data_IF_612952062859
#
_entry.id   IF_612952062859
#
_cell.length_a   1.000
_cell.length_b   1.000
_cell.length_c   1.000
_cell.angle_alpha   90.00
_cell.angle_beta   90.00
_cell.angle_gamma   90.00
#
_symmetry.space_group_name_H-M   'P 1'
#
loop_
_entity.id
_entity.type
_entity.pdbx_description
1 polymer ?
#
# COMPACT_ATOMS: atom_id res chain seq x y z
N UNK A 1 -19.04 -10.82 6.26
CA UNK A 1 -18.08 -10.50 6.90
C UNK A 1 -16.97 -10.99 7.19
N UNK A 2 -16.88 -12.71 6.94
CA UNK A 2 -15.87 -13.01 6.68
C UNK A 2 -15.39 -13.87 5.24
N UNK A 3 -16.31 -14.14 4.83
CA UNK A 3 -16.21 -14.48 3.24
C UNK A 3 -15.27 -13.44 2.35
N UNK A 4 -15.48 -12.33 2.40
CA UNK A 4 -14.88 -11.56 1.42
C UNK A 4 -13.37 -11.05 2.15
N UNK A 5 -13.39 -11.64 3.04
CA UNK A 5 -11.68 -11.21 3.73
C UNK A 5 -10.95 -12.74 3.39
N UNK A 6 -11.39 -13.82 3.42
CA UNK A 6 -10.84 -15.14 2.74
C UNK A 6 -11.03 -15.19 1.38
N UNK A 7 -11.33 -14.73 0.60
CA UNK A 7 -11.47 -13.83 -0.88
C UNK A 7 -10.15 -13.04 -0.94
N UNK A 8 -9.86 -12.13 -0.38
CA UNK A 8 -9.34 -11.11 -0.44
C UNK A 8 -8.04 -11.88 -0.07
N UNK A 9 -7.53 -12.78 1.22
CA UNK A 9 -6.47 -13.23 1.53
C UNK A 9 -6.42 -14.46 0.08
N UNK A 10 -6.41 -14.85 -0.28
CA UNK A 10 -6.88 -15.64 -1.23
C UNK A 10 -6.09 -15.24 -2.28
N UNK A 11 -6.37 -13.63 -3.16
CA UNK A 11 -6.41 -13.54 -3.39
C UNK A 11 -4.53 -12.49 -4.01
N UNK A 12 -3.80 -12.33 -2.32
CA UNK A 12 -2.74 -11.49 -2.29
C UNK A 12 -2.19 -12.68 -1.72
N UNK A 13 -2.57 -13.64 -1.63
CA UNK A 13 -1.20 -14.73 -0.80
C UNK A 13 -0.02 -14.67 -1.45
N UNK A 14 -0.21 -15.17 -3.44
CA UNK A 14 0.98 -15.66 -3.44
C UNK A 14 2.42 -14.16 -3.40
N UNK A 15 1.88 -13.10 -3.51
CA UNK A 15 2.68 -11.48 -3.13
C UNK A 15 2.79 -11.65 -1.98
N UNK A 16 2.12 -11.73 -1.17
CA UNK A 16 2.42 -11.90 0.19
C UNK A 16 3.55 -12.71 0.82
N UNK A 17 3.35 -13.95 0.30
CA UNK A 17 4.25 -15.12 0.51
C UNK A 17 5.83 -15.28 0.35
N UNK A 18 5.88 -14.93 -1.47
CA UNK A 18 6.76 -15.27 -2.34
C UNK A 18 7.75 -13.63 -2.52
N UNK A 19 6.79 -12.45 -2.52
CA UNK A 19 7.26 -11.35 -2.65
C UNK A 19 8.36 -10.61 -1.56
N UNK A 20 8.81 -9.31 -2.41
CA UNK A 20 9.88 -8.76 -1.43
C UNK A 20 9.16 -8.35 -0.61
N UNK A 21 9.37 -7.63 0.67
CA UNK A 21 8.68 -6.99 1.85
C UNK A 21 9.62 -5.76 1.83
N UNK A 22 8.98 -4.50 1.86
CA UNK A 22 9.21 -3.25 2.01
C UNK A 22 8.72 -2.66 3.13
N UNK A 23 9.58 -2.90 4.09
CA UNK A 23 8.59 -1.55 5.38
C UNK A 23 8.69 -0.44 5.38
N UNK A 24 7.50 0.12 5.17
CA UNK A 24 7.62 1.45 4.58
C UNK A 24 7.04 2.73 5.54
N UNK A 25 7.75 3.62 5.70
CA UNK A 25 8.13 4.48 7.20
C UNK A 25 8.67 4.02 7.99
N UNK A 26 9.33 4.97 8.55
CA UNK A 26 10.30 4.82 9.85
C UNK A 26 10.09 5.86 10.80
N UNK A 27 10.82 5.67 11.67
CA UNK A 27 10.63 6.03 13.11
C UNK A 27 9.87 7.26 13.61
N UNK A 28 9.92 8.14 13.26
CA UNK A 28 9.57 9.52 13.89
C UNK A 28 7.91 9.32 14.14
N UNK A 29 7.17 9.00 13.04
CA UNK A 29 5.64 9.09 13.72
C UNK A 29 5.52 7.59 13.76
N UNK A 30 5.01 6.78 14.62
CA UNK A 30 4.69 5.58 14.51
C UNK A 30 3.25 5.07 14.27
N UNK A 31 2.19 6.00 14.28
CA UNK A 31 0.93 5.93 14.05
C UNK A 31 0.70 5.60 12.80
N UNK A 32 1.43 6.01 11.82
CA UNK A 32 1.18 5.12 10.46
C UNK A 32 1.76 3.83 9.81
N UNK A 33 1.47 2.89 10.48
CA UNK A 33 3.08 1.39 9.99
C UNK A 33 2.32 0.95 8.47
N UNK A 34 3.17 0.66 7.71
CA UNK A 34 3.13 0.65 6.20
C UNK A 34 3.92 -0.32 5.93
N UNK A 35 3.81 -1.33 5.15
CA UNK A 35 4.38 -2.56 4.22
C UNK A 35 3.67 -3.08 3.18
N UNK A 36 4.58 -2.83 2.02
CA UNK A 36 4.13 -3.23 0.44
C UNK A 36 4.86 -4.57 0.40
N UNK A 37 4.17 -5.35 -0.18
CA UNK A 37 4.92 -7.03 -1.08
C UNK A 37 4.78 -6.34 -2.64
N UNK A 38 5.90 -6.78 -2.95
CA UNK A 38 6.09 -6.15 -4.47
C UNK A 38 6.30 -7.92 -4.80
N UNK A 39 5.90 -8.37 -5.95
CA UNK A 39 5.92 -9.91 -6.64
C UNK A 39 7.42 -9.95 -7.11
N UNK A 40 7.43 -11.11 -6.87
CA UNK A 40 8.92 -11.67 -7.50
C UNK A 40 9.19 -11.01 -9.13
N UNK A 41 8.01 -11.04 -10.01
CA UNK A 41 8.33 -10.47 -10.98
C UNK A 41 7.75 -9.00 -11.10
N UNK A 42 7.91 -8.19 -10.38
CA UNK A 42 7.38 -6.41 -10.32
C UNK A 42 5.98 -6.32 -10.85
N UNK A 43 5.69 -7.49 -11.18
CA UNK A 43 4.04 -7.25 -12.29
C UNK A 43 2.96 -6.95 -11.04
N UNK A 44 3.22 -6.85 -9.92
CA UNK A 44 2.01 -6.79 -8.43
C UNK A 44 2.57 -6.21 -7.49
N UNK A 45 1.71 -5.68 -7.10
CA UNK A 45 2.19 -5.33 -4.92
C UNK A 45 0.97 -4.93 -4.68
N UNK A 46 1.36 -5.60 -3.08
CA UNK A 46 0.17 -4.94 -2.22
C UNK A 46 0.65 -4.30 -0.90
N UNK A 47 -0.26 -3.08 -0.91
CA UNK A 47 0.15 -2.28 0.42
C UNK A 47 -0.30 -2.84 1.67
N UNK A 48 0.14 -2.66 2.29
CA UNK A 48 -0.66 -2.26 3.77
C UNK A 48 -0.44 -1.43 4.75
N UNK A 49 -1.88 -0.47 4.77
CA UNK A 49 -1.50 0.76 5.34
C UNK A 49 -2.29 0.83 6.60
N UNK A 50 -2.20 1.60 7.48
CA UNK A 50 -2.61 1.83 9.00
C UNK A 50 -2.66 2.67 9.63
N UNK A 51 -3.63 2.88 10.44
CA UNK A 51 -3.64 4.06 11.43
C UNK A 51 -4.30 3.67 12.61
N UNK A 52 -3.30 3.89 13.96
CA UNK A 52 -3.44 3.14 14.75
C UNK A 52 -4.49 4.19 15.78
N UNK A 53 -4.07 5.33 16.03
CA UNK A 53 -4.94 6.64 16.52
C UNK A 53 -5.82 7.65 15.41
N UNK A 54 -6.50 7.79 15.45
CA UNK A 54 -7.16 8.68 15.22
C UNK A 54 -6.53 9.93 15.17
N UNK A 55 -6.58 10.62 13.73
CA UNK A 55 -6.12 12.00 13.51
C UNK A 55 -6.97 13.07 13.49
N UNK A 56 -7.14 13.95 14.47
CA UNK A 56 -8.03 14.91 14.12
C UNK A 56 -7.36 16.40 13.74
N UNK A 57 -8.00 17.03 13.13
CA UNK A 57 -7.71 18.61 12.14
C UNK A 57 -5.93 18.71 11.87
N UNK A 58 -5.60 17.67 11.02
CA UNK A 58 -4.07 17.98 10.47
C UNK A 58 -4.49 16.97 8.88
N UNK A 59 -3.07 17.16 8.58
CA UNK A 59 -3.24 16.97 7.13
C UNK A 59 -2.72 15.06 7.33
N UNK A 60 -3.35 14.33 6.27
CA UNK A 60 -3.55 12.70 6.55
C UNK A 60 -1.52 12.96 5.77
N UNK A 61 -0.44 12.02 6.05
CA UNK A 61 0.64 11.87 5.62
C UNK A 61 0.75 11.36 4.22
N UNK A 62 1.38 11.54 3.49
CA UNK A 62 1.76 11.09 1.92
C UNK A 62 2.46 9.63 2.25
N UNK A 63 2.03 8.46 1.81
CA UNK A 63 2.73 7.22 1.89
C UNK A 63 3.96 7.08 0.28
N UNK A 64 5.01 7.00 0.34
CA UNK A 64 5.50 7.07 -0.21
C UNK A 64 6.24 5.31 -0.53
N UNK A 65 5.80 5.01 -1.61
CA UNK A 65 6.12 3.66 -2.26
C UNK A 65 7.63 3.00 -2.03
N UNK A 66 8.48 1.66 -2.35
CA UNK A 66 9.82 1.75 -2.68
C UNK A 66 9.58 0.22 -3.48
N UNK A 67 10.64 -0.27 -4.00
CA UNK A 67 10.94 -1.46 -4.71
C UNK A 67 10.09 -1.58 -6.16
N UNK A 68 9.38 -0.11 -6.36
CA UNK A 68 8.40 -0.51 -8.30
C UNK A 68 9.65 -0.07 -9.29
N UNK A 69 9.04 -0.44 -10.24
CA UNK A 69 10.11 0.00 -11.40
C UNK A 69 9.45 1.30 -11.93
N UNK A 70 10.72 2.28 -11.56
CA UNK A 70 10.14 3.88 -11.86
C UNK A 70 10.07 4.04 -13.12
N UNK A 71 9.95 2.92 -14.49
CA UNK A 71 9.57 3.20 -15.55
C UNK A 71 8.48 2.90 -16.05
N UNK A 72 7.90 1.89 -15.35
CA UNK A 72 6.50 0.79 -15.47
C UNK A 72 5.18 2.50 -15.15
N UNK A 73 3.95 2.09 -15.37
CA UNK A 73 2.76 2.34 -14.88
C UNK A 73 2.26 1.50 -13.87
N UNK A 74 1.73 1.79 -13.12
CA UNK A 74 0.90 0.79 -12.21
C UNK A 74 -0.61 1.24 -12.03
N UNK A 75 -1.36 0.34 -12.10
CA UNK A 75 -2.85 0.71 -11.67
C UNK A 75 -3.48 0.56 -10.19
N UNK A 76 -3.59 1.54 -9.34
CA UNK A 76 -3.61 1.32 -8.02
C UNK A 76 -5.19 1.39 -7.97
N UNK A 77 -5.85 0.05 -7.09
CA UNK A 77 -7.01 -0.53 -7.09
C UNK A 77 -8.02 -0.58 -8.00
N UNK A 78 -7.44 -0.35 -9.44
CA UNK A 78 -7.98 -0.52 -10.48
C UNK A 78 -8.88 1.06 -11.02
N UNK A 79 -8.56 2.36 -10.07
CA UNK A 79 -8.77 3.51 -10.45
C UNK A 79 -8.27 4.29 -10.77
N UNK A 80 -6.96 4.24 -10.47
CA UNK A 80 -5.78 5.40 -11.60
C UNK A 80 -4.58 4.83 -11.22
N UNK A 81 -4.15 5.07 -12.65
CA UNK A 81 -2.54 4.80 -13.21
C UNK A 81 -1.99 5.86 -12.79
N UNK A 82 -0.57 5.62 -12.61
CA UNK A 82 0.87 6.30 -11.76
C UNK A 82 1.85 5.53 -12.37
N UNK A 83 3.00 6.45 -12.51
CA UNK A 83 4.55 5.54 -12.93
C UNK A 83 4.66 5.79 -11.66
N UNK A 84 5.66 4.21 -11.83
CA UNK A 84 6.07 3.57 -10.22
C UNK A 84 7.08 5.17 -9.59
N UNK A 85 8.10 5.53 -10.65
CA UNK A 85 9.14 6.88 -10.28
C UNK A 85 7.49 8.04 -9.41
N UNK A 86 6.65 7.83 -9.74
CA UNK A 86 5.35 9.03 -9.44
C UNK A 86 4.91 8.44 -8.18
N UNK A 87 4.62 7.13 -7.77
CA UNK A 87 4.67 6.47 -6.85
C UNK A 87 5.46 6.36 -5.29
N UNK A 88 7.12 6.39 -6.29
CA UNK A 88 7.96 6.34 -5.23
C UNK A 88 8.58 7.56 -4.65
N UNK A 89 8.17 8.74 -5.39
CA UNK A 89 8.82 10.00 -5.09
C UNK A 89 7.40 11.37 -4.41
N UNK A 90 6.33 10.99 -4.52
CA UNK A 90 5.19 11.59 -4.53
C UNK A 90 4.52 10.65 -3.56
N UNK A 91 3.94 9.45 -3.71
CA UNK A 91 3.78 8.56 -2.41
C UNK A 91 2.12 8.49 -2.76
N UNK A 92 1.10 8.07 -2.05
CA UNK A 92 -0.01 8.14 -2.32
C UNK A 92 -0.62 8.24 -0.45
N UNK A 93 -1.62 9.44 -0.91
CA UNK A 93 -2.43 9.85 0.36
C UNK A 93 -4.11 9.21 0.56
N UNK A 94 -4.11 8.77 1.84
CA UNK A 94 -5.55 8.25 2.73
C UNK A 94 -5.96 8.80 3.73
N UNK A 95 -7.16 8.87 3.74
CA UNK A 95 -8.26 9.31 4.84
C UNK A 95 -8.45 8.08 5.40
N UNK A 96 -8.52 8.82 7.12
CA UNK A 96 -8.76 7.46 8.17
C UNK A 96 -9.65 8.42 9.16
N UNK A 97 -10.56 7.52 9.14
CA UNK A 97 -12.11 8.28 10.27
C UNK A 97 -11.90 7.98 11.20
N UNK A 98 -11.33 6.97 12.09
CA UNK A 98 -11.01 7.06 13.86
C UNK A 98 -9.95 5.87 13.90
N UNK A 99 -9.74 4.78 15.32
CA UNK A 99 -9.00 4.78 15.34
C UNK A 99 -9.06 3.24 14.79
N UNK A 100 -7.51 2.87 14.97
CA UNK A 100 -6.98 0.97 14.13
C UNK A 100 -8.06 0.99 12.88
N UNK A 101 -7.91 1.97 11.90
CA UNK A 101 -8.36 1.70 10.89
C UNK A 101 -7.18 0.94 9.13
N UNK A 102 -7.42 0.47 8.40
CA UNK A 102 -6.66 -0.18 7.52
C UNK A 102 -6.82 0.23 6.08
N UNK A 103 -5.86 0.11 5.37
CA UNK A 103 -6.46 -0.10 4.00
C UNK A 103 -5.61 -1.08 3.05
N UNK A 104 -6.01 -2.01 2.38
CA UNK A 104 -5.25 -2.89 1.66
C UNK A 104 -5.51 -2.51 0.02
N UNK A 105 -4.43 -2.43 -0.15
CA UNK A 105 -4.05 -0.99 -1.69
C UNK A 105 -3.43 -2.32 -2.66
N UNK A 106 -4.22 -2.60 -3.64
CA UNK A 106 -3.40 -3.22 -4.77
C UNK A 106 -2.66 -2.59 -5.70
N UNK A 107 -1.72 -2.79 -6.41
CA UNK A 107 -1.06 -2.47 -7.66
C UNK A 107 -0.83 -3.18 -8.81
N UNK A 108 -0.86 -3.00 -9.83
CA UNK A 108 -1.45 -3.83 -11.33
C UNK A 108 -0.34 -3.32 -12.34
N UNK A 109 0.86 -3.46 -12.24
CA UNK A 109 2.05 -3.18 -13.74
C UNK A 109 0.88 -3.43 -15.33
N UNK A 110 1.18 -2.47 -15.77
CA UNK A 110 0.56 -2.73 -17.11
C UNK A 110 1.53 -2.45 -18.02
#
# INVERSE_FOLDING_TARGET
MIPGIVALQERINPIVVKGDMWRLNQPDDPNWPATLFVSENGTQAVLFYFQLKAHFNNLFPTIKLQGLDPQASYRVDGNMTLSGSTLMRFGLQYTFEGDYQSWVVMLEKN
#
